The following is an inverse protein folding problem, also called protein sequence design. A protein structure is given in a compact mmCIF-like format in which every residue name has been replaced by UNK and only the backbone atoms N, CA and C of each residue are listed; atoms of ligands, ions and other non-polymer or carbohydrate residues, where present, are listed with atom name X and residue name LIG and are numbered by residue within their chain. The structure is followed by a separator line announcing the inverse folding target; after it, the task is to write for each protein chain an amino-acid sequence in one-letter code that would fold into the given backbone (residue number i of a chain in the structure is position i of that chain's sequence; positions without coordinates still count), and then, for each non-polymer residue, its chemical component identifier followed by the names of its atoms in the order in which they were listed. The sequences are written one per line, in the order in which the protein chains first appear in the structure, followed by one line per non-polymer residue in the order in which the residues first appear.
data_IF_289448587232
#
_entry.id   IF_289448587232
#
_cell.length_a   1.000
_cell.length_b   1.000
_cell.length_c   1.000
_cell.angle_alpha   90.00
_cell.angle_beta   90.00
_cell.angle_gamma   90.00
#
_symmetry.space_group_name_H-M   'P 1'
#
loop_
_entity.id
_entity.type
_entity.pdbx_description
1 polymer ?
#
# COMPACT_ATOMS: atom_id res chain seq x y z
N UNK A 1 24.76 16.48 -14.20
CA UNK A 1 23.11 16.64 -13.64
C UNK A 1 22.60 15.58 -13.67
N UNK A 2 22.37 15.30 -14.91
CA UNK A 2 21.06 14.17 -15.36
C UNK A 2 21.08 12.95 -14.48
N UNK A 3 22.14 12.57 -14.34
CA UNK A 3 22.27 11.21 -13.80
C UNK A 3 21.73 11.28 -12.11
N UNK A 4 22.05 12.58 -11.35
CA UNK A 4 21.93 12.58 -9.76
C UNK A 4 20.11 12.57 -9.83
N UNK A 5 19.54 13.15 -10.52
CA UNK A 5 18.15 13.64 -10.92
C UNK A 5 17.17 12.02 -11.10
N UNK A 6 18.09 11.17 -11.96
CA UNK A 6 17.19 10.09 -12.39
C UNK A 6 17.02 9.50 -11.39
N UNK A 7 18.50 9.00 -10.59
CA UNK A 7 18.31 8.00 -8.85
C UNK A 7 17.31 9.03 -8.06
N UNK A 8 17.70 10.13 -7.82
CA UNK A 8 16.80 10.75 -6.60
C UNK A 8 15.18 10.65 -7.03
N UNK A 9 14.50 10.71 -8.57
CA UNK A 9 13.12 10.69 -8.71
C UNK A 9 13.01 8.88 -8.84
N UNK A 10 13.73 8.14 -8.96
CA UNK A 10 13.35 6.77 -8.53
C UNK A 10 13.47 6.31 -6.89
N UNK A 11 14.09 6.86 -6.02
CA UNK A 11 14.22 6.71 -4.79
C UNK A 11 12.54 7.41 -4.25
N UNK A 12 12.53 8.63 -4.65
CA UNK A 12 11.64 9.13 -3.86
C UNK A 12 10.09 8.71 -4.47
N UNK A 13 9.80 8.63 -5.51
CA UNK A 13 8.82 8.03 -6.56
C UNK A 13 8.42 6.46 -5.41
N UNK A 14 9.34 5.85 -5.00
CA UNK A 14 8.85 4.72 -4.85
C UNK A 14 8.72 4.16 -3.07
N UNK A 15 9.36 5.60 -2.45
CA UNK A 15 9.49 5.08 -1.29
C UNK A 15 8.84 5.84 -0.31
N UNK A 16 8.47 7.46 -0.84
CA UNK A 16 7.56 8.67 -0.96
C UNK A 16 6.25 8.37 -1.36
N UNK A 17 5.70 8.26 -2.53
CA UNK A 17 4.70 8.33 -3.08
C UNK A 17 4.07 7.13 -3.24
N UNK A 18 4.41 5.80 -3.57
CA UNK A 18 3.88 4.82 -3.68
C UNK A 18 3.19 4.36 -1.57
N UNK A 19 3.62 4.50 -0.67
CA UNK A 19 3.45 4.44 0.66
C UNK A 19 2.14 5.32 1.22
N UNK A 20 2.19 6.58 0.38
CA UNK A 20 1.50 7.73 0.46
C UNK A 20 -0.23 7.49 0.12
N UNK A 21 0.00 6.85 -1.44
CA UNK A 21 -1.20 6.58 -2.40
C UNK A 21 -2.04 5.31 -1.38
N UNK A 22 -1.28 4.57 -0.97
CA UNK A 22 -1.73 3.06 -0.51
C UNK A 22 -2.18 3.86 0.91
N UNK A 23 -1.81 4.06 1.69
CA UNK A 23 -2.15 4.67 2.92
C UNK A 23 -3.63 5.89 2.75
N UNK A 24 -3.49 6.60 1.97
CA UNK A 24 -4.57 6.98 2.01
C UNK A 24 -6.00 6.17 1.42
N UNK A 25 -5.67 5.52 0.75
CA UNK A 25 -6.64 4.64 -0.12
C UNK A 25 -7.09 3.80 1.27
N UNK A 26 -6.44 3.00 1.97
CA UNK A 26 -6.97 2.33 3.05
C UNK A 26 -7.94 3.17 3.94
N UNK A 27 -6.98 4.41 4.56
CA UNK A 27 -7.56 4.83 5.94
C UNK A 27 -9.17 5.33 5.28
N UNK A 28 -9.46 5.90 3.65
CA UNK A 28 -10.73 6.16 3.36
C UNK A 28 -11.47 4.91 3.45
N UNK A 29 -11.10 3.82 2.97
CA UNK A 29 -12.06 2.73 3.20
C UNK A 29 -12.14 1.91 4.20
N UNK A 30 -11.23 2.04 5.06
CA UNK A 30 -11.47 0.98 6.16
C UNK A 30 -12.11 2.36 7.41
N UNK A 31 -11.87 3.63 7.70
CA UNK A 31 -12.32 4.26 7.84
C UNK A 31 -13.60 4.90 7.73
N UNK A 32 -14.57 4.38 6.52
CA UNK A 32 -15.94 4.46 5.86
C UNK A 32 -16.59 3.46 6.27
N UNK A 33 -16.08 2.36 6.25
CA UNK A 33 -16.41 0.87 7.00
C UNK A 33 -16.93 0.82 8.18
N UNK A 34 -15.80 1.19 9.07
CA UNK A 34 -15.93 0.84 10.45
C UNK A 34 -16.67 1.92 11.20
N UNK A 35 -16.80 3.33 10.73
CA UNK A 35 -18.17 4.37 10.79
C UNK A 35 -19.38 3.50 10.63
N UNK A 36 -19.69 3.50 8.84
CA UNK A 36 -20.96 2.12 8.83
C UNK A 36 -21.19 1.23 9.62
N UNK A 37 -20.45 0.64 9.69
CA UNK A 37 -20.55 -0.60 11.11
C UNK A 37 -21.35 -0.16 12.65
N UNK A 38 -20.75 0.74 12.99
CA UNK A 38 -20.76 1.16 14.12
C UNK A 38 -22.12 2.04 13.91
N UNK A 39 -21.96 2.93 13.38
CA UNK A 39 -24.00 3.69 12.31
C UNK A 39 -24.92 2.38 12.84
N UNK A 40 -24.70 1.23 12.23
CA UNK A 40 -26.25 0.13 12.25
C UNK A 40 -25.81 -0.47 13.75
N UNK A 41 -24.72 -0.73 14.13
CA UNK A 41 -25.02 -1.24 15.72
C UNK A 41 -25.81 -0.26 16.45
N UNK A 42 -25.60 0.88 16.72
CA UNK A 42 -26.32 2.02 16.91
C UNK A 42 -27.81 2.22 16.50
N UNK A 43 -27.95 1.80 15.70
CA UNK A 43 -29.54 1.98 15.22
C UNK A 43 -30.28 0.20 15.11
N UNK A 44 -29.72 -0.74 15.35
CA UNK A 44 -30.14 -1.89 15.91
C UNK A 44 -30.17 -2.31 17.76
N UNK A 45 -29.41 -1.07 18.08
CA UNK A 45 -29.88 -1.54 19.83
C UNK A 45 -28.50 -2.39 20.22
N UNK A 46 -27.90 -3.02 19.59
CA UNK A 46 -26.96 -3.63 19.99
C UNK A 46 -26.00 -3.16 21.04
N UNK A 47 -25.61 -1.46 20.85
CA UNK A 47 -24.79 -0.92 21.57
C UNK A 47 -25.38 -1.07 23.04
N UNK A 48 -26.59 -1.32 23.40
CA UNK A 48 -27.44 -0.89 24.21
C UNK A 48 -27.65 -2.03 25.01
N UNK A 49 -27.69 -2.92 24.68
CA UNK A 49 -27.54 -4.74 24.80
C UNK A 49 -26.28 -4.75 25.20
N UNK A 50 -25.22 -4.27 25.10
CA UNK A 50 -23.78 -5.08 25.29
C UNK A 50 -23.77 -3.86 26.67
N UNK A 51 -24.07 -2.35 26.87
CA UNK A 51 -23.88 -1.54 27.96
C UNK A 51 -24.93 -2.44 29.27
N UNK A 52 -26.08 -3.13 29.15
CA UNK A 52 -26.62 -3.74 30.23
C UNK A 52 -25.93 -5.00 30.82
N UNK A 53 -25.12 -5.30 29.66
CA UNK A 53 -24.30 -6.57 30.14
C UNK A 53 -22.94 -6.03 31.20
N UNK A 54 -23.03 -4.87 31.33
CA UNK A 54 -21.94 -4.20 31.82
C UNK A 54 -20.39 -4.27 31.16
N UNK A 55 -20.27 -4.43 30.33
CA UNK A 55 -19.02 -4.44 28.65
C UNK A 55 -18.97 -3.22 28.33
N UNK A 56 -17.87 -2.60 28.09
CA UNK A 56 -17.17 -1.30 27.90
C UNK A 56 -17.51 -0.97 26.34
N UNK A 57 -18.64 -1.27 26.03
CA UNK A 57 -19.08 -1.87 24.51
C UNK A 57 -17.88 -0.86 23.44
N UNK A 58 -17.96 0.79 23.52
CA UNK A 58 -17.15 1.29 22.96
C UNK A 58 -15.29 0.48 23.06
N UNK A 59 -15.12 0.53 23.80
CA UNK A 59 -13.65 0.24 23.94
C UNK A 59 -13.67 -1.04 23.15
N UNK A 60 -14.62 -2.29 23.18
CA UNK A 60 -14.08 -3.29 22.50
C UNK A 60 -14.18 -3.28 21.18
N UNK A 61 -15.21 -2.32 20.58
CA UNK A 61 -15.78 -2.43 19.16
C UNK A 61 -14.73 -1.95 18.66
N UNK A 62 -13.99 -0.25 19.40
CA UNK A 62 -12.82 -0.09 18.18
C UNK A 62 -11.42 -0.57 18.52
N UNK A 63 -10.90 -1.43 19.23
CA UNK A 63 -9.64 -2.25 19.71
C UNK A 63 -9.80 -3.75 18.68
N UNK A 64 -10.87 -4.01 18.32
CA UNK A 64 -11.12 -5.18 17.63
C UNK A 64 -10.70 -4.11 15.93
N UNK A 65 -11.14 -4.00 15.55
CA UNK A 65 -11.09 -2.57 14.76
C UNK A 65 -9.61 -1.93 14.08
N UNK A 66 -9.11 -1.56 15.12
CA UNK A 66 -7.69 -1.29 15.23
C UNK A 66 -6.80 -2.16 14.79
N UNK A 67 -6.72 -3.35 15.56
CA UNK A 67 -6.04 -4.47 15.57
C UNK A 67 -6.42 -5.12 14.48
N UNK A 68 -7.31 -5.36 13.77
CA UNK A 68 -7.93 -5.74 12.42
C UNK A 68 -6.91 -5.22 11.00
N UNK A 69 -6.99 -3.64 11.14
CA UNK A 69 -6.53 -2.42 10.28
C UNK A 69 -5.12 -2.54 10.55
N UNK A 70 -4.34 -2.67 11.83
CA UNK A 70 -3.18 -3.13 11.60
C UNK A 70 -2.38 -3.89 11.07
N UNK A 71 -3.15 -4.96 11.35
CA UNK A 71 -2.97 -7.03 10.59
C UNK A 71 -2.78 -6.49 8.92
N UNK A 72 -3.42 -5.66 8.81
CA UNK A 72 -3.92 -5.43 7.06
C UNK A 72 -2.91 -5.04 6.35
N UNK A 73 -2.49 -3.72 6.97
CA UNK A 73 -1.77 -2.93 7.13
C UNK A 73 -0.32 -3.63 5.73
N UNK A 74 0.44 -4.71 7.31
CA UNK A 74 1.19 -5.61 6.48
C UNK A 74 1.45 -6.50 5.08
N UNK A 75 0.57 -7.20 4.83
CA UNK A 75 0.23 -7.97 3.73
C UNK A 75 -0.22 -6.80 2.12
N UNK A 76 -0.90 -5.82 2.41
CA UNK A 76 -0.83 -4.70 1.90
C UNK A 76 0.19 -3.82 1.15
N UNK A 77 1.16 -3.40 2.01
CA UNK A 77 2.50 -3.36 1.71
C UNK A 77 3.39 -3.90 0.61
N UNK A 78 3.35 -5.28 1.01
CA UNK A 78 3.96 -6.14 -0.04
C UNK A 78 3.41 -6.33 -1.32
N UNK A 79 1.99 -6.09 -1.28
CA UNK A 79 0.87 -6.31 -2.58
C UNK A 79 1.38 -4.98 -3.60
N UNK A 80 1.33 -3.67 -2.93
CA UNK A 80 1.05 -2.46 -3.43
C UNK A 80 2.88 -2.56 -3.63
N UNK A 81 4.17 -2.84 -3.08
CA UNK A 81 5.34 -3.07 -3.58
C UNK A 81 5.35 -4.15 -5.16
N UNK A 82 4.80 -5.29 -4.64
CA UNK A 82 4.73 -6.45 -5.91
C UNK A 82 3.49 -5.28 -7.38
N UNK A 83 2.66 -4.66 -6.94
CA UNK A 83 2.30 -4.49 -8.11
C UNK A 83 2.87 -2.99 -8.76
N UNK A 84 3.33 -2.50 -7.80
CA UNK A 84 4.25 -1.16 -8.20
C UNK A 84 5.48 -1.56 -9.31
N UNK A 85 6.05 -2.71 -8.66
CA UNK A 85 7.13 -3.44 -9.31
C UNK A 85 6.84 -4.05 -10.84
N UNK A 86 5.80 -4.39 -11.44
CA UNK A 86 5.02 -5.37 -12.25
C UNK A 86 4.55 -4.15 -13.44
N UNK A 87 3.81 -2.75 -12.89
CA UNK A 87 3.45 -1.29 -13.73
C UNK A 87 4.71 -0.82 -14.00
N UNK A 88 5.66 -0.61 -13.26
CA UNK A 88 6.77 -0.03 -13.51
C UNK A 88 7.97 -0.52 -14.89
N UNK A 89 7.70 -2.15 -14.68
CA UNK A 89 8.21 -3.10 -15.66
C UNK A 89 7.54 -2.93 -17.35
N UNK A 90 6.21 -2.71 -16.92
CA UNK A 90 5.77 -3.03 -18.19
C UNK A 90 5.82 -1.45 -18.62
N UNK A 91 5.96 -0.05 -18.14
CA UNK A 91 5.96 0.82 -18.22
C UNK A 91 7.13 1.34 -19.08
N UNK A 92 8.37 0.63 -18.60
CA UNK A 92 9.61 1.34 -19.48
C UNK A 92 9.42 0.13 -20.52
N UNK A 93 9.29 -1.26 -20.64
CA UNK A 93 9.19 -1.78 -22.06
C UNK A 93 8.13 -1.21 -23.17
N UNK A 94 6.69 -0.41 -22.36
CA UNK A 94 6.50 -0.04 -23.87
C UNK A 94 6.49 1.12 -24.01
N UNK A 95 7.17 2.41 -23.28
CA UNK A 95 7.42 3.70 -23.19
C UNK A 95 8.86 4.08 -23.51
N UNK A 96 9.69 3.11 -23.02
CA UNK A 96 11.32 3.03 -23.45
C UNK A 96 12.23 1.98 -24.37
N UNK A 97 10.99 1.48 -25.07
CA UNK A 97 11.74 0.03 -26.25
C UNK A 97 12.78 -0.74 -25.51
N UNK A 98 13.23 -0.33 -24.68
CA UNK A 98 14.52 -1.55 -24.32
C UNK A 98 13.81 -2.99 -24.13
N UNK A 99 14.84 -3.95 -24.18
CA UNK A 99 14.34 -5.22 -24.17
C UNK A 99 13.97 -6.09 -22.89
N UNK A 100 13.35 -6.58 -22.19
CA UNK A 100 12.64 -7.16 -21.32
C UNK A 100 13.99 -7.94 -20.46
N UNK A 101 14.56 -7.99 -20.73
CA UNK A 101 15.97 -8.70 -20.39
C UNK A 101 17.07 -7.67 -19.57
N UNK A 102 16.94 -6.38 -19.31
CA UNK A 102 17.69 -5.17 -18.80
C UNK A 102 17.63 -5.17 -17.65
N UNK A 103 16.44 -5.44 -17.54
CA UNK A 103 16.22 -5.11 -15.43
C UNK A 103 16.44 -5.79 -14.83
N UNK A 104 17.18 -7.35 -15.31
CA UNK A 104 17.47 -8.77 -14.25
C UNK A 104 19.06 -8.67 -13.98
N UNK A 105 20.08 -7.99 -15.48
CA UNK A 105 21.83 -7.59 -15.55
C UNK A 105 22.38 -6.42 -15.00
N UNK A 106 22.25 -6.04 -13.73
CA UNK A 106 23.50 -5.57 -13.16
C UNK A 106 24.43 -6.03 -12.89
N UNK A 107 25.44 -5.83 -13.54
CA UNK A 107 26.57 -6.58 -12.91
C UNK A 107 27.48 -7.67 -13.84
N UNK A 108 27.93 -7.24 -14.89
CA UNK A 108 28.85 -7.30 -15.75
C UNK A 108 29.07 -6.35 -16.67
N UNK A 109 30.77 -5.36 -16.64
CA UNK A 109 31.12 -5.07 -17.31
C UNK A 109 31.54 -5.93 -18.57
N UNK A 110 30.77 -6.74 -19.46
CA UNK A 110 30.80 -7.47 -20.73
C UNK A 110 31.34 -6.75 -21.26
N UNK A 111 32.60 -6.17 -21.74
CA UNK A 111 33.71 -5.74 -22.99
C UNK A 111 32.88 -5.01 -24.65
N UNK A 112 33.01 -3.75 -24.33
CA UNK A 112 32.47 -3.77 -25.70
C UNK A 112 34.06 -3.86 -26.84
N UNK A 113 33.74 -5.02 -27.63
CA UNK A 113 34.44 -4.70 -28.80
C UNK A 113 33.35 -5.44 -29.64
N UNK A 114 33.00 -4.88 -30.88
CA UNK A 114 33.97 -4.89 -31.88
C UNK A 114 34.21 -3.56 -32.79
N UNK A 115 35.17 -3.44 -33.58
CA UNK A 115 36.07 -2.78 -34.65
C UNK A 115 34.81 -0.69 -34.80
#
# INVERSE_FOLDING_TARGET
MQAFSGFASAYIITRLVSPLISTIGLAATIGAGATAELGAMRISEEIDALESMSIRSVSYLVSTRVVAGVLVVIPLWSMVTLAGYLAFRIYVVVVSGQAPGSTTTTSIPTCNRPT
#
